data_IF_583491892872
#
_entry.id   IF_583491892872
#
_cell.length_a   1.000
_cell.length_b   1.000
_cell.length_c   1.000
_cell.angle_alpha   90.00
_cell.angle_beta   90.00
_cell.angle_gamma   90.00
#
_symmetry.space_group_name_H-M   'P 1'
#
loop_
_entity.id
_entity.type
_entity.pdbx_description
1 polymer ?
#
# COMPACT_ATOMS: atom_id res chain seq x y z
N UNK A 1 36.80 9.04 -11.99
CA UNK A 1 36.11 9.79 -11.11
C UNK A 1 34.73 9.98 -11.44
N UNK A 2 34.85 10.71 -12.63
CA UNK A 2 33.30 11.29 -12.99
C UNK A 2 32.14 10.35 -13.64
N UNK A 3 32.08 9.46 -13.85
CA UNK A 3 31.08 8.01 -13.77
C UNK A 3 30.54 7.69 -12.13
N UNK A 4 31.51 7.83 -11.32
CA UNK A 4 30.87 7.36 -9.62
C UNK A 4 30.06 8.93 -9.41
N UNK A 5 30.30 9.68 -9.89
CA UNK A 5 29.40 11.38 -9.29
C UNK A 5 27.96 10.88 -10.03
N UNK A 6 28.29 10.57 -11.42
CA UNK A 6 26.91 10.18 -12.05
C UNK A 6 26.03 9.16 -11.41
N UNK A 7 26.56 7.82 -10.84
CA UNK A 7 26.25 7.02 -10.55
C UNK A 7 25.51 7.22 -8.90
N UNK A 8 26.23 8.17 -8.39
CA UNK A 8 25.87 8.64 -6.86
C UNK A 8 24.04 9.53 -7.08
N UNK A 9 24.20 10.52 -8.33
CA UNK A 9 23.20 11.15 -8.21
C UNK A 9 22.09 10.36 -8.85
N UNK A 10 21.91 8.79 -9.53
CA UNK A 10 20.87 8.62 -10.58
C UNK A 10 20.86 7.34 -8.62
N UNK A 11 21.55 7.09 -7.99
CA UNK A 11 20.84 6.79 -7.19
C UNK A 11 20.40 7.35 -5.94
N UNK A 12 20.35 8.45 -5.40
CA UNK A 12 19.76 9.71 -4.55
C UNK A 12 18.89 9.90 -5.47
N UNK A 13 18.51 9.63 -6.38
CA UNK A 13 17.02 10.21 -7.31
C UNK A 13 16.26 9.33 -6.76
N UNK A 14 16.15 8.29 -7.64
CA UNK A 14 15.58 7.16 -7.26
C UNK A 14 15.32 6.63 -5.58
N UNK A 15 15.70 6.68 -5.09
CA UNK A 15 15.91 6.39 -3.43
C UNK A 15 14.76 7.70 -3.07
N UNK A 16 14.87 8.87 -3.75
CA UNK A 16 13.83 10.09 -3.14
C UNK A 16 12.70 9.58 -3.91
N UNK A 17 11.88 9.28 -5.12
CA UNK A 17 11.15 8.52 -5.71
C UNK A 17 10.27 7.65 -5.48
N UNK A 18 10.57 7.13 -4.07
CA UNK A 18 9.65 5.73 -3.72
C UNK A 18 8.99 6.59 -2.67
N UNK A 19 7.59 6.62 -3.19
CA UNK A 19 6.26 7.08 -2.60
C UNK A 19 6.07 5.92 -1.90
N UNK A 20 5.75 6.13 -0.20
CA UNK A 20 4.70 5.35 0.41
C UNK A 20 3.67 5.47 0.16
N UNK A 21 3.36 4.52 -0.44
CA UNK A 21 1.55 4.42 -1.16
C UNK A 21 1.22 4.27 0.34
N UNK A 22 0.39 5.39 0.87
CA UNK A 22 -0.50 4.74 2.39
C UNK A 22 -2.00 4.78 1.24
N UNK A 23 -2.46 3.89 2.25
CA UNK A 23 -4.15 3.06 2.49
C UNK A 23 -4.76 4.42 2.67
N UNK A 24 -5.83 4.90 1.27
CA UNK A 24 -6.39 6.16 1.93
C UNK A 24 -7.88 5.41 2.79
N UNK A 25 -8.11 5.46 3.68
CA UNK A 25 -8.89 5.29 4.95
C UNK A 25 -10.20 5.65 4.29
N UNK A 26 -9.97 7.06 3.66
CA UNK A 26 -11.82 7.59 3.34
C UNK A 26 -12.61 6.37 2.39
N UNK A 27 -11.97 6.39 1.18
CA UNK A 27 -11.75 5.80 -0.19
C UNK A 27 -11.50 4.28 -0.33
N UNK A 28 -10.75 3.55 0.59
CA UNK A 28 -10.85 1.89 0.69
C UNK A 28 -11.73 1.22 1.97
N UNK A 29 -12.07 -0.12 1.32
CA UNK A 29 -12.97 -0.71 2.53
C UNK A 29 -12.71 -2.21 2.10
N UNK A 30 -12.80 -3.03 3.24
CA UNK A 30 -12.30 -4.61 3.03
C UNK A 30 -13.68 -5.32 2.88
N UNK A 31 -14.49 -6.20 1.99
CA UNK A 31 -15.27 -6.71 2.52
C UNK A 31 -15.31 -8.04 2.23
N UNK A 32 -15.62 -8.70 3.59
CA UNK A 32 -15.72 -10.25 3.98
C UNK A 32 -16.96 -11.24 3.72
N UNK A 33 -16.71 -12.05 3.21
CA UNK A 33 -18.77 -12.88 3.03
C UNK A 33 -18.05 -14.30 3.29
N UNK A 34 -19.32 -14.65 4.13
CA UNK A 34 -19.16 -16.54 4.62
C UNK A 34 -20.06 -17.28 4.50
N UNK A 35 -19.95 -18.63 4.16
CA UNK A 35 -20.83 -19.49 4.16
C UNK A 35 -21.02 -20.87 5.01
N UNK A 36 -21.37 -20.84 5.86
CA UNK A 36 -21.40 -21.85 6.96
C UNK A 36 -22.94 -22.78 6.93
N UNK A 37 -22.89 -23.85 6.38
CA UNK A 37 -24.16 -24.86 6.03
C UNK A 37 -25.13 -23.59 5.55
N UNK A 38 -26.25 -23.18 6.29
CA UNK A 38 -27.70 -22.74 5.95
C UNK A 38 -27.32 -21.40 5.78
N UNK A 39 -26.51 -20.87 6.95
CA UNK A 39 -26.05 -19.23 7.07
C UNK A 39 -25.46 -19.02 5.79
N UNK A 40 -25.00 -17.71 5.82
CA UNK A 40 -24.48 -16.81 4.66
C UNK A 40 -24.26 -15.52 6.24
N UNK A 41 -23.27 -14.73 5.86
CA UNK A 41 -22.47 -13.45 6.65
C UNK A 41 -21.92 -12.80 5.29
N UNK A 42 -21.83 -11.73 5.18
CA UNK A 42 -21.24 -10.05 4.59
C UNK A 42 -20.95 -8.94 5.79
N UNK A 43 -19.71 -8.93 5.82
CA UNK A 43 -19.13 -7.64 6.77
C UNK A 43 -18.10 -6.82 5.93
N UNK A 44 -18.21 -5.48 6.16
CA UNK A 44 -17.39 -4.75 5.52
C UNK A 44 -16.76 -3.69 6.65
N UNK A 45 -15.42 -3.50 6.28
CA UNK A 45 -14.69 -2.61 7.49
C UNK A 45 -14.26 -1.37 6.52
N UNK A 46 -14.94 -0.34 7.05
CA UNK A 46 -14.73 0.88 6.50
C UNK A 46 -13.71 1.64 6.92
N UNK A 47 -13.12 1.14 8.18
CA UNK A 47 -12.08 1.68 9.09
C UNK A 47 -10.36 1.03 8.89
N UNK A 48 -10.15 1.42 7.62
CA UNK A 48 -8.69 0.54 7.69
C UNK A 48 -7.65 1.72 7.78
N UNK A 49 -6.33 1.70 8.80
CA UNK A 49 -5.44 2.47 8.46
C UNK A 49 -4.56 1.36 8.50
N UNK A 50 -3.83 1.18 7.44
CA UNK A 50 -2.54 0.61 6.99
C UNK A 50 -1.13 1.41 6.45
N UNK A 51 -0.05 1.01 6.68
CA UNK A 51 0.84 1.39 6.38
C UNK A 51 1.71 0.11 5.34
N UNK A 52 1.67 0.19 4.18
CA UNK A 52 2.36 -0.42 3.47
C UNK A 52 4.13 0.32 3.46
N UNK A 53 4.74 -0.54 3.91
CA UNK A 53 6.62 -1.05 3.83
C UNK A 53 7.20 -0.78 2.47
#
# INVERSE_FOLDING_TARGET
>A
MRFIAIILILTSSNLISQEIKRVDSNRSSISYSGKHFLHKWSAENKNISDYFR
#
